data_IF_322052037520
#
_entry.id   IF_322052037520
#
_cell.length_a   1.000
_cell.length_b   1.000
_cell.length_c   1.000
_cell.angle_alpha   90.00
_cell.angle_beta   90.00
_cell.angle_gamma   90.00
#
_symmetry.space_group_name_H-M   'P 1'
#
loop_
_entity.id
_entity.type
_entity.pdbx_description
1 polymer ?
#
# COMPACT_ATOMS: atom_id res chain seq x y z
N UNK A 1 -1.85 -7.06 7.42
CA UNK A 1 -1.52 -6.83 9.21
C UNK A 1 -0.28 -5.69 8.88
N UNK A 2 0.63 -6.15 8.31
CA UNK A 2 1.92 -5.15 8.09
C UNK A 2 2.12 -3.89 7.75
N UNK A 3 1.59 -3.74 6.90
CA UNK A 3 1.14 -2.34 5.94
C UNK A 3 0.26 -1.25 7.59
N UNK A 4 -0.44 -2.01 8.52
CA UNK A 4 -0.83 -0.80 9.04
C UNK A 4 0.43 -1.02 10.04
N UNK A 5 1.09 -1.79 10.62
CA UNK A 5 1.82 -1.75 11.56
C UNK A 5 3.08 -0.95 10.66
N UNK A 6 3.75 -0.50 9.83
CA UNK A 6 4.60 0.20 9.06
C UNK A 6 4.29 1.28 8.69
N UNK A 7 2.72 1.46 8.90
CA UNK A 7 1.97 2.82 8.72
C UNK A 7 2.19 3.67 9.98
N UNK A 8 1.74 2.65 10.90
CA UNK A 8 1.93 3.42 12.08
C UNK A 8 3.52 3.65 12.86
N UNK A 9 4.22 3.27 12.62
CA UNK A 9 5.89 3.32 12.43
C UNK A 9 6.10 4.85 11.74
N UNK A 10 5.74 5.34 10.60
CA UNK A 10 5.78 6.61 9.54
C UNK A 10 5.09 7.67 10.51
N UNK A 11 4.04 7.32 11.22
CA UNK A 11 3.10 8.31 11.69
C UNK A 11 3.56 8.88 13.16
N UNK A 12 4.13 7.87 14.14
CA UNK A 12 4.17 8.16 15.22
C UNK A 12 5.60 8.96 15.20
N UNK A 13 5.43 10.05 15.81
CA UNK A 13 6.74 10.98 15.97
C UNK A 13 7.92 10.40 16.43
N UNK A 14 8.83 10.29 15.69
CA UNK A 14 10.21 9.68 15.41
C UNK A 14 11.66 10.82 16.76
N UNK A 15 12.14 9.81 16.98
CA UNK A 15 13.30 10.31 17.68
C UNK A 15 14.40 11.03 16.67
N UNK A 16 15.24 11.95 16.10
CA UNK A 16 15.97 12.42 15.83
C UNK A 16 16.97 11.05 15.14
N UNK A 17 17.25 9.82 15.66
CA UNK A 17 18.35 8.51 15.51
C UNK A 17 17.20 7.91 14.40
N UNK A 18 16.04 7.56 14.52
CA UNK A 18 15.25 7.14 13.90
C UNK A 18 15.24 7.16 12.19
N UNK A 19 15.73 6.21 11.53
CA UNK A 19 15.60 6.26 10.00
C UNK A 19 14.14 6.17 9.00
N UNK A 20 14.79 7.28 8.33
CA UNK A 20 13.12 8.06 7.64
C UNK A 20 12.67 7.11 6.30
N UNK A 21 11.62 7.21 5.85
CA UNK A 21 10.99 6.38 4.91
C UNK A 21 10.76 7.24 4.21
N UNK A 22 11.31 7.14 2.99
CA UNK A 22 11.67 7.55 1.38
C UNK A 22 10.49 6.97 0.24
N UNK A 23 10.20 5.27 0.83
CA UNK A 23 9.44 4.61 -0.14
C UNK A 23 8.57 3.98 0.84
N UNK A 24 7.73 3.88 0.76
CA UNK A 24 6.58 3.03 1.14
C UNK A 24 5.79 2.23 0.55
N UNK A 25 5.81 0.92 0.44
CA UNK A 25 5.27 0.02 -0.16
C UNK A 25 3.82 -0.51 0.79
N UNK A 26 2.54 -0.61 0.41
CA UNK A 26 1.17 -0.82 0.98
C UNK A 26 0.43 -2.01 0.28
N UNK A 27 0.61 -2.96 0.77
CA UNK A 27 0.41 -4.47 0.32
C UNK A 27 -1.22 -4.90 0.83
N UNK A 28 -1.66 -5.44 0.01
CA UNK A 28 -3.32 -5.83 0.44
C UNK A 28 -3.65 -5.11 1.76
N UNK A 29 -3.93 -3.96 1.90
CA UNK A 29 -4.46 -3.70 2.98
C UNK A 29 -5.35 -2.29 2.27
N UNK A 30 -6.14 -2.37 3.53
CA UNK A 30 -7.01 -0.80 3.95
C UNK A 30 -6.99 -0.46 5.43
N UNK A 31 -7.54 0.80 5.53
CA UNK A 31 -7.58 1.48 6.84
C UNK A 31 -8.90 0.72 7.45
N UNK A 32 -9.56 0.87 8.19
CA UNK A 32 -10.70 0.49 9.42
C UNK A 32 -10.81 1.68 9.99
N UNK A 33 -9.98 2.49 10.04
CA UNK A 33 -10.16 3.81 10.82
C UNK A 33 -10.03 5.43 9.99
N UNK A 34 -10.39 6.57 9.91
CA UNK A 34 -9.76 7.36 9.21
C UNK A 34 -8.14 7.90 9.46
N UNK A 35 -7.93 7.44 8.49
CA UNK A 35 -6.16 7.95 8.81
C UNK A 35 -5.42 9.85 8.29
N UNK A 36 -6.81 10.29 7.96
CA UNK A 36 -6.77 11.83 7.34
C UNK A 36 -5.32 12.34 7.66
N UNK A 37 -5.61 12.64 9.51
CA UNK A 37 -4.36 13.18 9.84
C UNK A 37 -3.42 13.14 10.38
N UNK A 38 -3.26 11.39 10.34
CA UNK A 38 -1.69 11.04 10.54
C UNK A 38 -1.28 10.82 8.91
N UNK A 39 -1.73 10.56 7.62
CA UNK A 39 -1.64 10.95 6.73
C UNK A 39 -0.69 12.18 6.17
N UNK A 40 -1.63 13.34 6.36
CA UNK A 40 -1.48 14.97 6.24
C UNK A 40 -0.05 15.14 7.14
N UNK A 41 0.53 14.48 8.11
CA UNK A 41 2.04 14.57 8.85
C UNK A 41 2.89 13.75 8.09
N UNK A 42 2.64 13.66 7.07
CA UNK A 42 3.48 12.67 6.36
C UNK A 42 4.97 13.53 5.26
N UNK A 43 5.95 13.01 5.22
CA UNK A 43 6.39 13.93 4.15
C UNK A 43 6.05 13.97 3.22
N UNK A 44 6.29 14.97 2.33
CA UNK A 44 6.16 15.17 0.84
C UNK A 44 6.82 14.44 0.05
N UNK A 45 7.98 14.38 0.53
CA UNK A 45 9.62 13.73 -0.21
C UNK A 45 9.19 11.76 -0.44
N UNK A 46 7.78 11.42 0.36
CA UNK A 46 7.48 10.17 0.57
C UNK A 46 6.98 9.44 -0.81
N UNK A 47 7.97 8.41 -1.15
CA UNK A 47 6.62 8.19 -2.64
C UNK A 47 6.18 6.74 -2.12
N UNK A 48 5.09 6.43 -2.41
CA UNK A 48 3.89 5.71 -2.11
C UNK A 48 3.57 4.20 -3.02
N UNK A 49 3.58 3.43 -3.28
CA UNK A 49 3.19 1.97 -3.77
C UNK A 49 2.18 1.44 -3.05
N UNK A 50 0.84 1.33 -3.58
CA UNK A 50 -0.19 0.44 -2.92
C UNK A 50 -0.84 -0.38 -3.96
N UNK A 51 -0.59 -1.56 -3.29
CA UNK A 51 -0.93 -2.66 -4.05
C UNK A 51 -2.31 -3.52 -3.33
N UNK A 52 -2.93 -4.08 -4.38
CA UNK A 52 -4.36 -4.95 -4.37
C UNK A 52 -4.28 -5.39 -5.53
N UNK A 53 -4.90 -6.89 -4.84
CA UNK A 53 -5.51 -8.32 -5.65
C UNK A 53 -6.80 -8.36 -6.09
N UNK A 54 -7.54 -8.93 -7.23
CA UNK A 54 -8.37 -8.73 -7.77
C UNK A 54 -8.55 -10.33 -8.47
N UNK A 55 -9.55 -11.23 -7.65
CA UNK A 55 -9.20 -12.88 -7.73
C UNK A 55 -10.51 -12.83 -8.75
N UNK A 56 -10.67 -13.29 -10.02
CA UNK A 56 -11.49 -13.61 -11.45
C UNK A 56 -12.51 -12.45 -10.99
N UNK A 57 -12.14 -11.20 -10.79
CA UNK A 57 -12.80 -9.55 -11.47
C UNK A 57 -13.55 -9.73 -10.34
N UNK A 58 -13.51 -9.95 -8.92
CA UNK A 58 -14.21 -10.08 -7.46
C UNK A 58 -14.03 -8.76 -7.31
N UNK A 59 -14.53 -8.44 -6.01
CA UNK A 59 -14.48 -6.69 -5.41
C UNK A 59 -13.30 -6.95 -4.45
N UNK A 60 -11.99 -7.85 -4.41
CA UNK A 60 -10.57 -7.97 -3.79
C UNK A 60 -9.98 -8.97 -3.72
N UNK A 61 -9.54 -9.14 -3.42
CA UNK A 61 -8.01 -10.46 -2.76
C UNK A 61 -8.77 -11.53 -2.21
N UNK A 62 -10.00 -11.81 -1.84
CA UNK A 62 -10.99 -12.57 -0.83
C UNK A 62 -10.82 -12.04 0.83
N UNK A 63 -9.87 -11.48 1.01
CA UNK A 63 -9.73 -11.03 2.49
C UNK A 63 -9.87 -10.16 2.11
N UNK A 64 -9.04 -8.89 1.36
CA UNK A 64 -9.25 -7.33 1.48
C UNK A 64 -10.28 -6.88 0.61
N UNK A 65 -10.82 -5.59 0.70
CA UNK A 65 -11.78 -4.91 -0.43
C UNK A 65 -10.76 -4.24 -1.06
N UNK A 66 -11.02 -4.48 -3.04
CA UNK A 66 -10.68 -3.95 -3.53
C UNK A 66 -10.93 -2.04 -3.62
N UNK A 67 -11.91 -1.91 -3.27
CA UNK A 67 -12.42 -0.66 -2.94
C UNK A 67 -11.53 -0.03 -1.68
N UNK A 68 -11.65 -1.07 -0.53
CA UNK A 68 -10.44 -0.05 0.70
C UNK A 68 -9.43 0.19 -0.17
N UNK A 69 -8.74 -0.70 -0.61
CA UNK A 69 -7.59 -0.39 -1.63
C UNK A 69 -7.24 1.01 -2.33
N UNK A 70 -8.20 1.10 -2.91
CA UNK A 70 -8.44 1.99 -3.65
C UNK A 70 -8.73 3.48 -2.74
N UNK A 71 -9.56 3.45 -1.97
CA UNK A 71 -9.56 4.25 -1.30
C UNK A 71 -8.65 5.02 -0.35
N UNK A 72 -7.98 3.73 0.41
CA UNK A 72 -6.44 4.17 0.27
C UNK A 72 -5.53 5.34 -0.85
N UNK A 73 -5.41 4.66 -1.31
CA UNK A 73 -4.74 5.14 -2.65
C UNK A 73 -4.71 6.63 -2.96
N UNK A 74 -6.25 7.10 -2.81
CA UNK A 74 -6.93 8.10 -2.71
C UNK A 74 -6.71 9.14 -2.01
N UNK A 75 -6.79 8.78 -0.46
CA UNK A 75 -6.17 9.36 0.42
C UNK A 75 -5.12 9.90 0.49
N UNK A 76 -4.01 9.23 0.09
CA UNK A 76 -2.32 9.32 -0.04
C UNK A 76 -2.24 10.80 -1.08
N UNK A 77 -2.79 10.50 -2.11
CA UNK A 77 -2.83 11.66 -3.18
C UNK A 77 -3.61 12.61 -2.88
N UNK A 78 -4.76 12.65 -2.09
CA UNK A 78 -5.42 13.88 -1.66
C UNK A 78 -4.38 14.44 -0.78
N UNK A 79 -3.94 14.10 -0.12
CA UNK A 79 -2.69 14.51 0.74
C UNK A 79 -1.61 15.38 0.24
N UNK A 80 -1.68 15.21 -1.60
CA UNK A 80 0.03 15.73 -1.79
C UNK A 80 0.82 14.81 -2.15
N UNK A 81 1.00 13.25 -1.73
CA UNK A 81 2.00 12.45 -1.72
C UNK A 81 1.71 11.85 -3.25
N UNK A 82 3.07 11.90 -3.17
CA UNK A 82 3.51 10.87 -4.72
C UNK A 82 3.13 9.30 -4.88
N UNK A 83 2.29 9.11 -5.33
CA UNK A 83 1.25 7.29 -4.88
C UNK A 83 1.06 6.68 -6.36
N UNK A 84 1.70 5.72 -6.54
CA UNK A 84 1.20 4.77 -7.31
C UNK A 84 0.45 3.26 -6.76
N UNK A 85 -1.01 3.06 -7.72
CA UNK A 85 -1.49 2.23 -7.46
C UNK A 85 -1.51 1.08 -8.79
N UNK A 86 -1.34 -0.23 -7.70
CA UNK A 86 -0.83 -0.99 -8.69
C UNK A 86 -2.38 -2.26 -8.54
N UNK A 87 -2.97 -3.37 -8.96
CA UNK A 87 -4.16 -3.83 -8.76
C UNK A 87 -3.75 -5.26 -9.73
N UNK A 88 -3.27 -6.21 -9.43
CA UNK A 88 -3.05 -7.34 -10.09
C UNK A 88 -4.36 -7.97 -10.15
N UNK A 89 -5.33 -8.32 -11.43
CA UNK A 89 -6.28 -9.00 -11.69
C UNK A 89 -5.71 -10.15 -12.11
N UNK A 90 -6.25 -11.56 -11.48
CA UNK A 90 -5.93 -12.89 -11.67
C UNK A 90 -6.73 -14.22 -11.17
N UNK A 91 -5.97 -15.21 -11.48
CA UNK A 91 -6.57 -16.29 -10.75
C UNK A 91 -6.38 -16.30 -9.37
N UNK A 92 -6.91 -17.45 -8.47
CA UNK A 92 -6.39 -17.32 -6.57
C UNK A 92 -5.12 -17.85 -6.98
N UNK A 93 -4.13 -18.34 -7.81
CA UNK A 93 -3.15 -18.80 -7.78
C UNK A 93 -2.17 -17.34 -7.58
N UNK A 94 -2.20 -15.94 -8.13
CA UNK A 94 -1.43 -14.88 -8.49
C UNK A 94 -2.25 -13.67 -7.51
N UNK A 95 -3.73 -13.82 -7.70
CA UNK A 95 -4.60 -12.59 -7.01
C UNK A 95 -4.72 -13.06 -5.50
N UNK A 96 -4.67 -14.00 -5.07
CA UNK A 96 -5.44 -14.29 -3.50
C UNK A 96 -4.23 -13.46 -2.68
N UNK A 97 -5.13 -13.31 -1.55
CA UNK A 97 -4.50 -12.10 -0.66
C UNK A 97 -3.37 -13.34 -0.38
N UNK A 98 -2.93 -14.18 0.05
CA UNK A 98 -1.83 -14.99 0.72
C UNK A 98 -1.05 -15.54 -0.53
N UNK A 99 -1.10 -15.75 -1.64
CA UNK A 99 -0.14 -15.76 -2.47
C UNK A 99 0.22 -14.39 -3.37
N UNK A 100 -0.82 -13.35 -3.22
CA UNK A 100 -0.10 -11.94 -3.96
C UNK A 100 1.35 -11.66 -3.45
N UNK A 101 1.73 -12.03 -2.42
CA UNK A 101 3.30 -11.96 -2.21
C UNK A 101 4.49 -12.56 -2.34
N UNK A 102 3.92 -13.57 -3.51
CA UNK A 102 4.39 -14.94 -4.07
C UNK A 102 4.37 -14.40 -5.65
N UNK A 103 4.04 -13.39 -5.95
CA UNK A 103 3.11 -13.40 -7.38
C UNK A 103 4.34 -12.06 -7.87
N UNK A 104 5.14 -12.81 -9.03
CA UNK A 104 6.38 -12.62 -9.90
C UNK A 104 5.96 -11.23 -10.47
N UNK A 105 4.85 -10.85 -10.73
CA UNK A 105 4.58 -9.36 -11.48
C UNK A 105 4.38 -8.50 -10.18
N UNK A 106 3.85 -8.57 -9.48
CA UNK A 106 3.91 -7.99 -8.08
C UNK A 106 5.43 -7.90 -7.61
N UNK A 107 6.09 -8.94 -7.47
CA UNK A 107 7.92 -8.13 -6.93
C UNK A 107 8.47 -7.33 -8.08
N UNK A 108 8.02 -8.02 -9.46
CA UNK A 108 8.34 -6.60 -10.60
C UNK A 108 8.09 -5.10 -10.42
N UNK A 109 6.72 -5.40 -10.00
CA UNK A 109 6.51 -3.57 -9.56
C UNK A 109 7.15 -2.95 -8.63
N UNK A 110 7.08 -3.92 -7.25
CA UNK A 110 8.01 -3.63 -6.28
C UNK A 110 9.41 -3.13 -6.63
N UNK A 111 10.09 -3.57 -7.37
CA UNK A 111 11.30 -3.70 -7.93
C UNK A 111 11.70 -2.21 -8.49
N UNK A 112 10.80 -2.43 -9.47
CA UNK A 112 10.33 -1.25 -10.47
C UNK A 112 10.48 0.58 -9.54
N UNK A 113 9.82 0.18 -8.74
CA UNK A 113 9.33 1.38 -7.67
C UNK A 113 10.44 1.64 -6.40
N UNK A 114 10.91 0.66 -6.39
CA UNK A 114 12.01 0.87 -4.63
C UNK A 114 13.33 1.41 -5.94
N UNK A 115 13.63 0.97 -6.95
CA UNK A 115 15.02 1.04 -7.26
C UNK A 115 15.37 1.96 -8.83
N UNK A 116 14.23 2.46 -9.67
CA UNK A 116 14.13 3.41 -10.48
C UNK A 116 13.22 4.44 -10.38
#
# INVERSE_FOLDING_TARGET
>A
MGSNLSFNYMTTPHANLQPQVINYVSFASEFYRDPTAQIRALPKTLHILVIGGQVFGAKGDWAVSLAGVKRLAAKFKAAGLSTTLFVYTGTPVGAYHSTLHQNPYVDAEILHFLFT
#
